data_IF_670263591849
#
_entry.id   IF_670263591849
#
_cell.length_a   1.000
_cell.length_b   1.000
_cell.length_c   1.000
_cell.angle_alpha   90.00
_cell.angle_beta   90.00
_cell.angle_gamma   90.00
#
_symmetry.space_group_name_H-M   'P 1'
#
loop_
_entity.id
_entity.type
_entity.pdbx_description
1 polymer ?
#
# COMPACT_ATOMS: atom_id res chain seq x y z
N UNK A 1 -61.59 -1.35 22.85
CA UNK A 1 -61.72 -2.71 21.65
C UNK A 1 -61.34 -3.48 22.52
N UNK A 2 -61.57 -5.32 22.95
CA UNK A 2 -61.02 -6.34 23.34
C UNK A 2 -60.34 -6.48 23.35
N UNK A 3 -59.51 -7.42 24.75
CA UNK A 3 -58.50 -8.03 25.50
C UNK A 3 -59.33 -9.63 25.05
N UNK A 4 -58.79 -10.35 25.82
CA UNK A 4 -57.28 -10.66 26.36
C UNK A 4 -55.99 -12.15 25.18
N UNK A 5 -54.96 -12.27 25.78
CA UNK A 5 -54.32 -13.24 26.78
C UNK A 5 -54.68 -14.57 26.20
N UNK A 6 -54.19 -15.70 26.21
CA UNK A 6 -52.78 -16.50 27.45
C UNK A 6 -52.14 -17.29 26.57
N UNK A 7 -50.43 -17.21 26.74
CA UNK A 7 -49.39 -18.16 27.29
C UNK A 7 -49.65 -19.52 27.86
N UNK A 8 -48.70 -19.85 28.05
CA UNK A 8 -47.91 -21.03 28.38
C UNK A 8 -48.11 -22.28 28.10
N UNK A 9 -46.89 -23.14 27.65
CA UNK A 9 -46.07 -23.69 28.89
C UNK A 9 -45.66 -25.02 28.27
N UNK A 10 -44.76 -25.65 27.93
CA UNK A 10 -43.52 -26.58 28.12
C UNK A 10 -43.98 -27.79 28.81
N UNK A 11 -42.67 -28.62 28.60
CA UNK A 11 -42.66 -30.12 29.27
C UNK A 11 -43.43 -31.35 27.86
N UNK A 12 -42.28 -32.60 27.70
CA UNK A 12 -41.59 -33.11 28.19
C UNK A 12 -41.54 -34.77 27.31
N UNK A 13 -40.07 -35.06 27.86
CA UNK A 13 -40.24 -36.81 27.53
C UNK A 13 -39.93 -37.50 26.05
N UNK A 14 -40.12 -38.74 25.91
CA UNK A 14 -38.58 -39.66 26.42
C UNK A 14 -38.89 -41.17 25.65
N UNK A 15 -38.00 -41.38 24.84
CA UNK A 15 -37.97 -42.67 24.74
C UNK A 15 -38.93 -43.77 24.00
N UNK A 16 -38.11 -45.05 23.70
CA UNK A 16 -37.86 -45.35 22.93
C UNK A 16 -38.35 -47.12 22.17
N UNK A 17 -37.47 -47.59 20.85
CA UNK A 17 -37.67 -48.99 20.62
C UNK A 17 -36.86 -49.24 19.76
N UNK A 18 -36.02 -50.05 20.15
CA UNK A 18 -34.91 -51.09 19.92
C UNK A 18 -36.26 -52.45 18.73
N UNK A 19 -35.47 -52.76 17.97
CA UNK A 19 -35.82 -53.94 16.95
C UNK A 19 -34.20 -54.55 16.87
N UNK A 20 -33.68 -55.38 18.12
CA UNK A 20 -33.42 -56.49 17.80
C UNK A 20 -33.58 -57.24 16.68
N UNK A 21 -33.06 -57.57 15.07
CA UNK A 21 -33.94 -59.04 14.73
C UNK A 21 -31.96 -59.59 14.56
N UNK A 22 -31.90 -60.60 15.09
CA UNK A 22 -30.69 -61.79 15.13
C UNK A 22 -30.87 -62.32 13.83
N UNK A 23 -30.10 -63.46 13.70
CA UNK A 23 -29.63 -64.74 12.62
C UNK A 23 -30.46 -64.58 11.78
N UNK A 24 -29.50 -64.85 10.56
CA UNK A 24 -28.79 -66.17 10.54
C UNK A 24 -27.85 -66.34 9.57
N UNK A 25 -26.57 -66.86 9.15
CA UNK A 25 -26.46 -67.52 7.76
C UNK A 25 -25.72 -67.29 6.76
N UNK A 26 -24.20 -67.15 7.08
CA UNK A 26 -23.79 -68.08 5.50
C UNK A 26 -23.56 -67.13 4.34
N UNK A 27 -22.38 -67.20 4.10
CA UNK A 27 -20.96 -67.32 3.54
C UNK A 27 -21.03 -67.07 1.62
N UNK A 28 -20.31 -66.09 1.15
CA UNK A 28 -19.91 -66.13 -0.03
C UNK A 28 -18.65 -65.14 -0.34
N UNK A 29 -17.99 -65.55 -0.21
CA UNK A 29 -16.48 -64.18 -0.49
C UNK A 29 -16.62 -63.58 -2.12
N UNK A 30 -16.31 -62.11 -2.01
CA UNK A 30 -16.31 -61.65 -3.54
C UNK A 30 -15.26 -60.17 -2.73
N UNK A 31 -13.85 -60.58 -2.96
CA UNK A 31 -12.63 -59.86 -3.17
C UNK A 31 -12.95 -58.49 -3.70
N UNK A 32 -13.18 -56.84 -2.89
CA UNK A 32 -13.19 -55.87 -3.52
C UNK A 32 -11.75 -55.08 -2.33
N UNK A 33 -10.50 -55.30 -3.31
CA UNK A 33 -9.73 -53.94 -2.64
C UNK A 33 -10.16 -52.80 -2.56
N UNK A 34 -10.16 -51.42 -1.72
CA UNK A 34 -9.12 -50.51 -2.30
C UNK A 34 -9.21 -49.76 -1.01
N UNK A 35 -7.86 -49.19 -0.52
CA UNK A 35 -7.48 -47.34 -0.08
C UNK A 35 -8.42 -47.13 1.17
N UNK A 36 -7.18 -47.04 2.35
CA UNK A 36 -6.95 -45.94 2.80
C UNK A 36 -6.60 -44.69 2.45
N UNK A 37 -7.56 -43.48 2.53
CA UNK A 37 -7.27 -41.79 2.23
C UNK A 37 -7.71 -41.24 3.53
N UNK A 38 -6.75 -41.22 4.29
CA UNK A 38 -6.51 -40.06 5.60
C UNK A 38 -6.39 -38.77 4.94
N UNK A 39 -7.08 -37.85 4.84
CA UNK A 39 -7.17 -36.33 4.28
C UNK A 39 -5.92 -35.57 5.05
N UNK A 40 -5.33 -35.55 4.80
CA UNK A 40 -4.07 -34.55 5.76
C UNK A 40 -4.46 -33.13 5.30
N UNK A 41 -5.59 -32.69 5.49
CA UNK A 41 -5.29 -30.99 5.90
C UNK A 41 -4.09 -30.15 5.56
N UNK A 42 -3.69 -29.69 4.33
CA UNK A 42 -2.36 -28.83 4.55
C UNK A 42 -3.08 -27.69 4.63
N UNK A 43 -3.10 -26.87 5.58
CA UNK A 43 -3.24 -25.13 5.40
C UNK A 43 -1.54 -24.45 4.58
N UNK A 44 -2.08 -24.48 3.33
CA UNK A 44 -0.93 -23.67 2.84
C UNK A 44 -1.73 -21.99 3.02
N UNK A 45 -0.50 -21.76 3.85
CA UNK A 45 0.11 -20.15 3.75
C UNK A 45 0.16 -19.26 2.50
N UNK A 46 -0.47 -18.73 2.17
CA UNK A 46 -0.23 -18.16 1.03
C UNK A 46 0.18 -17.06 1.16
N UNK A 47 1.42 -16.97 0.57
CA UNK A 47 1.90 -15.66 0.96
C UNK A 47 1.21 -14.63 -0.12
N UNK A 48 1.46 -12.75 1.01
CA UNK A 48 0.83 -12.16 0.59
C UNK A 48 1.38 -11.38 -0.88
N UNK A 49 -0.09 -11.34 -2.10
CA UNK A 49 0.76 -10.18 -3.14
C UNK A 49 1.09 -9.18 -3.36
N UNK A 50 1.99 -8.97 -3.13
CA UNK A 50 2.10 -7.38 -3.03
C UNK A 50 1.77 -6.59 -4.28
N UNK A 51 0.85 -5.79 -4.36
CA UNK A 51 0.44 -4.94 -6.47
C UNK A 51 1.36 -4.26 -6.04
N UNK A 52 1.56 -3.96 -7.41
CA UNK A 52 1.56 -2.16 -7.78
C UNK A 52 1.17 -1.24 -7.50
N UNK A 53 1.21 -0.04 -6.80
CA UNK A 53 0.21 1.19 -6.77
C UNK A 53 -0.03 1.56 -7.79
N UNK A 54 -0.69 2.65 -8.42
CA UNK A 54 -1.38 3.21 -9.75
C UNK A 54 0.89 4.27 -9.26
N UNK A 55 1.44 4.36 -10.68
CA UNK A 55 2.35 4.95 -11.31
C UNK A 55 2.15 6.72 -10.15
N UNK A 56 3.42 6.83 -9.36
CA UNK A 56 3.31 7.85 -8.68
C UNK A 56 4.46 8.63 -9.82
N UNK A 57 4.79 10.44 -9.24
CA UNK A 57 5.56 11.37 -9.62
C UNK A 57 5.30 12.06 -8.87
N UNK A 58 6.42 13.58 -8.88
CA UNK A 58 6.90 14.39 -8.50
C UNK A 58 5.40 15.05 -8.77
N UNK A 59 4.85 16.05 -7.79
CA UNK A 59 4.06 16.83 -7.69
C UNK A 59 4.09 17.83 -8.72
N UNK A 60 3.12 18.26 -9.61
CA UNK A 60 3.03 19.41 -10.87
C UNK A 60 3.23 20.72 -10.10
N UNK A 61 3.82 21.30 -10.80
CA UNK A 61 4.14 22.37 -10.24
C UNK A 61 3.04 23.40 -9.61
N UNK A 62 1.54 23.47 -10.39
CA UNK A 62 0.22 23.75 -10.21
C UNK A 62 -0.29 23.14 -8.86
N UNK A 63 0.30 22.32 -8.48
CA UNK A 63 -0.29 21.43 -7.41
C UNK A 63 0.90 22.11 -5.86
N UNK A 64 1.85 22.55 -6.00
CA UNK A 64 2.73 22.91 -4.98
C UNK A 64 1.94 24.19 -4.88
N UNK A 65 1.94 24.52 -3.25
CA UNK A 65 1.23 25.74 -2.57
C UNK A 65 2.15 26.01 -1.69
N UNK A 66 2.66 27.42 -1.67
CA UNK A 66 3.71 28.36 -1.30
C UNK A 66 2.98 29.11 0.25
N UNK A 67 4.03 29.08 0.88
CA UNK A 67 3.57 29.45 2.31
C UNK A 67 5.09 30.40 2.70
N UNK A 68 5.00 31.85 3.15
CA UNK A 68 5.81 32.62 3.68
C UNK A 68 6.36 32.48 4.96
N UNK A 69 7.58 31.98 5.39
CA UNK A 69 8.26 31.58 6.36
C UNK A 69 9.38 33.02 7.06
N UNK A 70 9.75 32.76 8.39
CA UNK A 70 10.16 34.05 8.97
C UNK A 70 11.57 34.42 8.22
N UNK A 71 12.17 33.37 7.44
CA UNK A 71 13.16 33.47 6.02
C UNK A 71 12.60 32.65 4.89
N UNK A 72 12.27 33.49 3.71
CA UNK A 72 12.03 32.41 2.60
C UNK A 72 10.89 32.21 2.40
N UNK A 73 10.49 31.40 2.17
CA UNK A 73 9.15 30.09 1.91
C UNK A 73 9.19 28.39 1.82
N UNK A 74 8.25 28.03 2.30
CA UNK A 74 8.21 26.99 2.68
C UNK A 74 6.91 26.18 1.75
N UNK A 75 7.17 24.96 0.74
CA UNK A 75 6.48 24.27 -0.27
C UNK A 75 5.71 23.21 0.00
N UNK A 76 4.42 23.03 -0.26
CA UNK A 76 3.53 21.53 0.20
C UNK A 76 2.82 21.12 -0.63
N UNK A 77 3.12 19.98 -1.39
CA UNK A 77 1.54 19.28 -1.83
C UNK A 77 1.13 18.12 -1.67
N UNK A 78 -0.30 18.13 -1.81
CA UNK A 78 -0.80 17.05 -1.31
C UNK A 78 -0.65 15.80 -1.89
N UNK A 79 -0.24 14.22 -1.29
CA UNK A 79 -0.10 13.16 -1.38
C UNK A 79 -0.30 12.20 -0.46
N UNK A 80 -0.72 10.77 -0.66
CA UNK A 80 -0.58 9.86 0.34
C UNK A 80 0.23 10.02 1.60
N UNK A 81 -0.28 9.82 2.67
CA UNK A 81 0.64 9.48 3.40
C UNK A 81 0.90 11.41 3.89
N UNK A 82 2.73 11.44 4.21
CA UNK A 82 2.78 13.20 4.90
C UNK A 82 2.68 13.87 3.89
N UNK A 83 2.24 13.65 2.73
CA UNK A 83 3.36 14.49 1.19
C UNK A 83 4.18 14.74 0.95
N UNK A 84 4.34 15.81 0.06
CA UNK A 84 5.49 16.60 -0.54
C UNK A 84 5.50 17.86 0.16
N UNK A 85 7.06 17.53 0.39
CA UNK A 85 8.03 19.08 1.16
C UNK A 85 9.06 19.68 0.66
N UNK A 86 9.38 21.17 0.64
CA UNK A 86 10.32 21.74 0.38
C UNK A 86 10.27 22.77 1.01
N UNK A 87 11.78 23.41 0.93
CA UNK A 87 11.56 24.78 1.73
C UNK A 87 12.90 25.61 0.68
N UNK A 88 12.91 27.00 0.49
CA UNK A 88 13.95 27.49 0.39
C UNK A 88 13.83 29.04 0.96
N UNK A 89 14.99 29.34 1.65
CA UNK A 89 15.27 30.17 2.39
C UNK A 89 15.46 32.01 1.58
N UNK A 90 15.65 31.60 0.21
CA UNK A 90 16.38 32.51 -0.29
C UNK A 90 14.94 32.98 -1.24
N UNK A 91 13.98 32.40 -1.45
CA UNK A 91 12.83 32.67 -2.26
C UNK A 91 12.34 33.49 -2.13
N UNK A 92 11.43 34.03 -3.09
CA UNK A 92 10.91 35.11 -3.06
C UNK A 92 9.13 34.64 -3.69
N UNK A 93 8.47 35.09 -3.54
CA UNK A 93 7.01 35.05 -3.62
C UNK A 93 6.74 35.02 -5.55
N UNK A 94 7.35 35.52 -6.30
CA UNK A 94 7.15 34.87 -7.69
C UNK A 94 7.85 34.08 -7.79
N UNK A 95 9.45 33.65 -7.65
CA UNK A 95 9.79 32.33 -7.96
C UNK A 95 8.78 30.45 -8.23
N UNK A 96 7.81 30.83 -7.40
CA UNK A 96 7.25 29.21 -7.80
C UNK A 96 6.41 29.05 -9.33
N UNK A 97 6.42 30.14 -9.80
CA UNK A 97 5.14 30.69 -10.82
C UNK A 97 6.18 30.69 -12.24
N UNK A 98 6.81 30.70 -12.44
CA UNK A 98 8.27 30.54 -13.55
C UNK A 98 9.04 28.99 -13.24
N UNK A 99 9.21 28.46 -12.18
CA UNK A 99 9.62 27.28 -12.39
C UNK A 99 9.28 25.99 -13.18
N UNK A 100 10.31 25.11 -13.63
CA UNK A 100 9.81 24.20 -14.42
C UNK A 100 10.60 22.76 -13.52
N UNK A 101 10.07 21.80 -14.35
CA UNK A 101 10.90 20.52 -13.21
C UNK A 101 11.82 20.04 -14.19
N UNK A 102 12.85 19.83 -13.41
CA UNK A 102 14.74 19.70 -13.76
C UNK A 102 14.46 17.60 -13.54
N UNK A 103 14.38 17.61 -12.23
CA UNK A 103 15.05 16.09 -12.35
C UNK A 103 13.69 15.22 -10.97
N UNK A 104 14.40 13.87 -11.11
CA UNK A 104 13.65 12.98 -9.68
C UNK A 104 14.78 12.29 -9.60
N UNK A 105 14.86 12.07 -8.22
CA UNK A 105 15.83 11.11 -7.68
C UNK A 105 15.47 10.43 -6.53
N UNK A 106 15.45 8.85 -6.05
CA UNK A 106 15.10 7.77 -5.46
C UNK A 106 16.02 7.73 -4.48
N UNK A 107 16.01 8.11 -3.35
CA UNK A 107 17.24 8.05 -2.67
C UNK A 107 17.24 6.88 -0.92
N UNK A 108 17.71 6.43 -0.70
CA UNK A 108 17.94 6.03 0.92
C UNK A 108 19.37 6.84 1.53
N UNK A 109 18.05 7.52 3.02
CA UNK A 109 19.12 7.94 3.64
C UNK A 109 19.21 7.76 4.80
N UNK A 110 19.87 8.01 5.81
CA UNK A 110 20.35 7.28 7.72
C UNK A 110 20.20 8.37 8.46
N UNK A 111 18.90 8.40 9.44
CA UNK A 111 19.85 9.73 9.96
C UNK A 111 20.33 9.53 11.46
N UNK A 112 21.14 8.67 11.21
CA UNK A 112 22.43 8.23 12.04
C UNK A 112 23.21 6.99 12.45
N UNK A 113 24.41 7.06 12.81
CA UNK A 113 24.96 5.63 12.64
C UNK A 113 23.94 4.69 13.50
N UNK A 114 23.50 3.67 12.78
CA UNK A 114 23.13 2.54 13.43
C UNK A 114 21.43 2.75 13.27
N UNK A 115 20.99 3.90 13.08
CA UNK A 115 19.57 4.11 13.04
C UNK A 115 19.27 3.26 11.79
N UNK A 116 18.00 3.36 11.87
CA UNK A 116 17.36 2.37 10.49
C UNK A 116 17.28 2.95 9.02
N UNK A 117 17.22 2.84 8.10
CA UNK A 117 17.40 3.74 6.47
C UNK A 117 16.10 4.25 6.69
N UNK A 118 16.00 5.43 5.68
CA UNK A 118 14.34 5.79 5.28
C UNK A 118 14.66 5.83 3.78
N UNK A 119 13.74 5.94 2.80
CA UNK A 119 13.87 5.87 1.65
C UNK A 119 12.65 7.42 1.27
N UNK A 120 13.21 7.65 0.29
CA UNK A 120 12.21 8.74 -0.36
C UNK A 120 12.52 9.22 -1.49
N UNK A 121 11.70 10.13 -2.43
CA UNK A 121 12.09 10.64 -3.73
C UNK A 121 12.31 12.15 -3.23
N UNK A 122 13.25 13.15 -3.87
CA UNK A 122 13.57 14.13 -4.35
C UNK A 122 13.29 14.31 -5.43
N UNK A 123 12.49 15.83 -5.89
CA UNK A 123 12.20 16.21 -7.13
C UNK A 123 12.81 17.35 -7.06
N UNK A 124 13.59 17.96 -8.45
CA UNK A 124 13.95 19.32 -8.75
C UNK A 124 13.34 20.14 -9.39
N UNK A 125 13.49 21.41 -8.94
CA UNK A 125 12.44 22.17 -9.82
C UNK A 125 13.19 23.53 -10.28
N UNK A 126 13.87 23.79 -11.25
CA UNK A 126 14.63 25.11 -11.24
C UNK A 126 13.71 26.51 -12.10
N UNK A 127 13.70 27.79 -12.04
CA UNK A 127 13.11 28.63 -12.40
C UNK A 127 14.38 29.53 -13.33
N UNK A 128 13.95 30.86 -13.96
CA UNK A 128 14.74 31.18 -14.71
C UNK A 128 16.33 32.62 -13.78
N UNK A 129 15.63 32.78 -12.57
CA UNK A 129 16.73 33.20 -11.52
C UNK A 129 17.56 32.54 -10.51
N UNK A 130 18.69 32.87 -9.69
CA UNK A 130 19.43 32.62 -9.57
C UNK A 130 19.36 31.61 -8.62
N UNK A 131 18.05 32.41 -7.93
CA UNK A 131 17.79 31.74 -6.47
C UNK A 131 16.32 31.09 -6.51
N UNK A 132 15.79 31.28 -7.86
CA UNK A 132 14.82 30.38 -7.97
C UNK A 132 14.62 28.72 -7.82
N UNK A 133 15.39 27.68 -7.25
CA UNK A 133 15.35 26.38 -7.23
C UNK A 133 14.33 26.02 -5.99
N UNK A 134 13.65 24.63 -6.27
CA UNK A 134 12.81 24.41 -5.24
C UNK A 134 13.44 22.48 -5.36
N UNK A 135 13.24 22.26 -3.99
CA UNK A 135 13.54 20.20 -4.27
C UNK A 135 12.35 20.40 -3.40
N UNK A 136 11.33 19.69 -3.62
CA UNK A 136 10.29 18.87 -3.26
C UNK A 136 10.72 17.42 -2.84
N UNK A 137 10.65 16.94 -1.37
CA UNK A 137 10.60 15.67 -0.95
C UNK A 137 9.42 14.93 -0.41
N UNK A 138 9.46 13.35 -0.55
CA UNK A 138 8.73 12.77 0.49
C UNK A 138 9.03 11.38 0.70
N UNK A 139 8.87 11.01 1.95
CA UNK A 139 9.28 9.89 2.91
C UNK A 139 8.24 8.59 1.95
N UNK A 140 9.03 7.88 2.05
CA UNK A 140 7.97 6.68 1.67
C UNK A 140 8.84 5.13 2.31
N UNK A 141 7.49 4.33 2.97
CA UNK A 141 7.83 3.18 4.28
C UNK A 141 8.73 2.02 3.42
N UNK A 142 8.63 1.73 2.05
CA UNK A 142 9.27 1.03 1.43
C UNK A 142 9.97 2.35 0.09
N UNK A 143 11.25 1.19 -0.54
CA UNK A 143 12.07 1.65 -1.34
C UNK A 143 10.91 1.94 -2.84
N UNK A 144 10.78 3.30 -3.03
CA UNK A 144 10.24 3.25 -4.58
C UNK A 144 10.95 2.60 -5.27
N UNK A 145 10.43 2.39 -6.94
CA UNK A 145 11.06 1.88 -7.85
C UNK A 145 10.88 2.61 -8.85
N UNK A 146 11.80 3.16 -9.70
CA UNK A 146 11.78 4.15 -11.00
C UNK A 146 10.78 2.65 -11.92
N UNK A 147 10.14 3.32 -12.79
CA UNK A 147 9.22 3.17 -13.79
C UNK A 147 9.90 3.62 -15.27
N UNK A 148 10.00 3.40 -16.46
CA UNK A 148 10.22 3.48 -17.54
C UNK A 148 11.80 4.02 -18.11
N UNK A 149 11.81 4.33 -18.85
CA UNK A 149 13.43 3.99 -19.86
C UNK A 149 14.06 5.82 -19.86
N UNK A 150 13.58 7.12 -18.95
CA UNK A 150 14.05 7.83 -18.31
C UNK A 150 15.34 8.10 -16.57
N UNK A 151 15.17 6.86 -16.48
CA UNK A 151 15.42 6.60 -14.87
C UNK A 151 17.01 5.55 -15.33
N UNK A 152 18.18 6.30 -14.69
CA UNK A 152 19.61 5.67 -15.30
C UNK A 152 19.81 4.52 -14.19
N UNK A 153 20.72 3.37 -13.99
CA UNK A 153 20.84 2.87 -13.11
C UNK A 153 20.63 3.09 -11.60
N UNK A 154 21.00 4.51 -11.39
CA UNK A 154 21.48 5.13 -10.02
C UNK A 154 20.17 5.72 -9.35
N UNK A 155 18.69 5.31 -9.83
CA UNK A 155 17.87 6.14 -9.34
C UNK A 155 18.16 7.21 -10.24
N UNK A 156 17.76 7.99 -10.72
CA UNK A 156 17.86 9.30 -10.83
C UNK A 156 17.76 9.38 -12.10
N UNK A 157 16.29 10.44 -12.85
CA UNK A 157 15.63 10.33 -13.73
C UNK A 157 15.85 12.35 -14.11
N UNK A 158 15.76 12.91 -15.44
CA UNK A 158 16.10 14.09 -16.12
C UNK A 158 14.83 14.14 -16.89
N UNK A 159 14.03 15.05 -16.76
CA UNK A 159 13.18 15.17 -17.99
C UNK A 159 12.71 16.81 -17.64
N UNK A 160 11.92 16.87 -18.52
CA UNK A 160 10.91 18.45 -18.74
C UNK A 160 9.42 18.07 -18.06
N UNK A 161 8.93 16.66 -17.96
CA UNK A 161 7.81 16.98 -17.38
C UNK A 161 8.10 15.80 -15.90
N UNK A 162 7.18 15.78 -14.89
CA UNK A 162 7.18 15.10 -13.97
C UNK A 162 6.48 13.67 -14.25
N UNK A 163 5.94 13.63 -15.32
CA UNK A 163 4.84 12.69 -15.73
C UNK A 163 6.22 11.31 -16.49
N UNK A 164 7.38 11.62 -17.07
CA UNK A 164 8.12 11.11 -17.18
C UNK A 164 9.37 10.87 -16.44
N UNK A 165 9.31 11.30 -15.29
CA UNK A 165 9.63 9.90 -14.25
C UNK A 165 8.97 9.37 -13.62
N UNK A 166 8.08 8.39 -13.67
CA UNK A 166 7.26 7.77 -12.60
C UNK A 166 7.80 6.69 -12.02
N UNK A 167 7.51 6.53 -10.93
CA UNK A 167 7.59 5.27 -10.06
C UNK A 167 6.46 4.29 -9.37
N UNK A 168 6.73 3.54 -8.85
CA UNK A 168 5.86 2.84 -7.82
C UNK A 168 6.35 2.75 -6.70
N UNK A 169 5.11 2.65 -5.52
CA UNK A 169 5.56 2.21 -4.29
C UNK A 169 4.89 0.63 -3.65
N UNK A 170 5.46 0.22 -3.19
CA UNK A 170 5.08 -1.48 -2.77
C UNK A 170 4.18 -1.22 -1.52
N UNK A 171 2.76 -1.16 -1.29
CA UNK A 171 2.43 -1.50 -0.86
C UNK A 171 2.33 -2.87 0.14
N UNK A 172 2.30 -3.39 1.35
CA UNK A 172 1.90 -4.69 1.76
C UNK A 172 0.42 -4.18 1.85
N UNK A 173 -0.32 -5.04 1.11
CA UNK A 173 -1.84 -5.72 1.57
C UNK A 173 -1.88 -6.78 2.49
N UNK A 174 -1.93 -5.42 4.14
CA UNK A 174 -2.53 -6.58 5.09
C UNK A 174 -3.83 -7.69 5.15
#
# INVERSE_FOLDING_TARGET
MTVPALAIGVQSEYTPTEDLIMSNSQSHTLLCTALMTVLTSLVACTPSVIAPTAANMCPAIGSIEQRKEAQGYSYFAIAPGNGWKGENPLAEEHYLKGMKFESAAIRTGQAGPGEREYYFVACDYEGPEQFAFLRMSQRFPVRPKAQGSNWTPEDFCRASSVGDCPFTVFSATR
#
